data_IF_238818922698
#
_entry.id   IF_238818922698
#
_cell.length_a   1.000
_cell.length_b   1.000
_cell.length_c   1.000
_cell.angle_alpha   90.00
_cell.angle_beta   90.00
_cell.angle_gamma   90.00
#
_symmetry.space_group_name_H-M   'P 1'
#
loop_
_entity.id
_entity.type
_entity.pdbx_description
1 polymer ?
#
# COMPACT_ATOMS: atom_id res chain seq x y z
N UNK A 1 3.90 -5.04 0.58
CA UNK A 1 4.81 -4.95 -0.55
C UNK A 1 4.72 -6.14 -1.78
N UNK A 2 5.29 -7.59 -1.28
CA UNK A 2 5.60 -8.69 -2.16
C UNK A 2 4.26 -8.64 -3.45
N UNK A 3 2.98 -8.53 -3.05
CA UNK A 3 2.44 -8.42 -4.38
C UNK A 3 2.20 -6.99 -4.78
N UNK A 4 2.50 -6.28 -4.40
CA UNK A 4 2.60 -4.95 -5.52
C UNK A 4 3.97 -5.15 -6.29
N UNK A 5 5.21 -5.38 -5.80
CA UNK A 5 6.21 -5.39 -6.43
C UNK A 5 6.39 -6.58 -7.67
N UNK A 6 5.44 -7.66 -7.68
CA UNK A 6 5.59 -8.67 -8.60
C UNK A 6 4.16 -7.66 -9.58
N UNK A 7 3.54 -7.16 -8.79
CA UNK A 7 2.42 -6.38 -10.28
C UNK A 7 2.94 -5.33 -11.16
N UNK A 8 4.26 -4.29 -10.30
CA UNK A 8 4.65 -3.27 -11.04
C UNK A 8 5.64 -4.33 -12.08
N UNK A 9 6.13 -5.46 -12.00
CA UNK A 9 6.98 -6.14 -12.55
C UNK A 9 6.11 -6.70 -13.87
N UNK A 10 5.39 -7.28 -13.67
CA UNK A 10 4.26 -7.50 -14.06
C UNK A 10 3.60 -6.47 -15.74
N UNK A 11 3.48 -5.38 -15.09
CA UNK A 11 3.05 -4.43 -16.01
C UNK A 11 4.49 -3.80 -16.66
N UNK A 12 5.81 -3.97 -16.44
CA UNK A 12 6.79 -3.61 -16.80
C UNK A 12 6.75 -4.07 -18.18
N UNK A 13 7.31 -2.93 -18.89
CA UNK A 13 7.83 -3.51 -20.45
C UNK A 13 9.11 -4.71 -20.51
N UNK A 14 9.87 -4.71 -19.31
CA UNK A 14 11.05 -5.28 -19.38
C UNK A 14 11.19 -6.61 -18.82
N UNK A 15 10.95 -7.51 -19.89
CA UNK A 15 11.05 -8.86 -20.01
C UNK A 15 12.07 -9.70 -19.72
N UNK A 16 12.93 -9.26 -19.67
CA UNK A 16 14.63 -9.31 -18.70
C UNK A 16 14.40 -9.57 -17.69
N UNK A 17 14.20 -8.08 -17.09
CA UNK A 17 13.74 -8.16 -15.33
C UNK A 17 12.95 -9.01 -14.95
N UNK A 18 11.80 -9.38 -15.40
CA UNK A 18 10.43 -10.21 -15.09
C UNK A 18 11.10 -12.05 -14.76
N UNK A 19 11.42 -11.99 -16.07
CA UNK A 19 11.92 -13.29 -16.21
C UNK A 19 13.16 -13.93 -14.99
N UNK A 20 13.91 -12.63 -14.52
CA UNK A 20 15.24 -13.08 -13.84
C UNK A 20 14.53 -12.69 -11.90
N UNK A 21 13.65 -12.01 -12.01
CA UNK A 21 13.01 -12.04 -10.72
C UNK A 21 11.97 -12.87 -9.78
N UNK A 22 10.83 -12.87 -11.36
CA UNK A 22 9.44 -13.34 -10.54
C UNK A 22 9.63 -14.65 -10.16
N UNK A 23 10.41 -15.46 -10.64
CA UNK A 23 10.78 -16.83 -9.77
C UNK A 23 11.04 -17.11 -7.92
N UNK A 24 11.87 -16.39 -7.70
CA UNK A 24 12.33 -15.90 -6.90
C UNK A 24 11.19 -15.09 -5.76
N UNK A 25 10.25 -13.93 -6.14
CA UNK A 25 9.55 -13.41 -5.90
C UNK A 25 8.16 -14.11 -5.32
N UNK A 26 7.51 -14.65 -6.01
CA UNK A 26 6.99 -15.43 -6.12
C UNK A 26 6.99 -16.93 -5.29
N UNK A 27 8.76 -17.45 -5.08
CA UNK A 27 8.89 -18.48 -4.18
C UNK A 27 8.94 -17.95 -2.53
N UNK A 28 8.84 -16.13 -2.57
CA UNK A 28 9.42 -15.77 -1.26
C UNK A 28 11.05 -15.44 -0.63
N UNK A 29 11.80 -16.36 -1.83
CA UNK A 29 13.29 -16.50 -1.65
C UNK A 29 13.49 -14.71 -1.77
N UNK A 30 13.22 -13.84 -2.35
CA UNK A 30 13.33 -12.06 -2.98
C UNK A 30 12.26 -11.40 -2.38
N UNK A 31 11.88 -10.44 -1.49
CA UNK A 31 11.65 -9.63 -0.81
C UNK A 31 11.09 -8.38 -1.77
N UNK A 32 9.60 -8.36 -2.68
CA UNK A 32 9.44 -7.54 -3.11
C UNK A 32 9.16 -5.78 -2.27
N UNK A 33 9.94 -5.08 -2.05
CA UNK A 33 9.67 -3.85 -1.51
C UNK A 33 8.71 -2.69 -2.67
N UNK A 34 7.89 -2.19 -1.55
CA UNK A 34 7.36 -0.60 -2.35
C UNK A 34 7.93 0.45 -1.93
N UNK A 35 8.67 1.14 -2.36
CA UNK A 35 9.15 2.47 -2.44
C UNK A 35 7.98 3.45 -3.06
N UNK A 36 7.16 3.25 -3.54
CA UNK A 36 6.18 4.08 -4.49
C UNK A 36 4.93 4.93 -3.60
N UNK A 37 5.54 5.21 -2.15
CA UNK A 37 3.96 6.01 -1.38
C UNK A 37 4.46 7.61 -1.75
N UNK A 38 5.98 8.20 -1.89
CA UNK A 38 6.27 9.20 -2.60
C UNK A 38 6.18 9.42 -4.12
N UNK A 39 6.06 8.41 -4.81
CA UNK A 39 5.45 8.51 -6.06
C UNK A 39 4.20 8.81 -5.96
N UNK A 40 3.11 8.19 -5.45
CA UNK A 40 1.65 8.73 -5.77
C UNK A 40 1.03 9.87 -4.69
N UNK A 41 2.29 10.77 -4.31
CA UNK A 41 2.06 11.59 -3.94
C UNK A 41 2.25 12.97 -5.38
N UNK A 42 3.39 12.48 -5.24
CA UNK A 42 4.05 13.11 -6.50
C UNK A 42 3.04 13.34 -7.61
N UNK A 43 2.48 12.19 -8.61
CA UNK A 43 1.38 11.67 -9.03
C UNK A 43 -0.01 12.84 -8.82
N UNK A 44 -0.42 12.94 -7.66
CA UNK A 44 -0.88 13.51 -7.08
C UNK A 44 -0.69 15.37 -7.43
N UNK A 45 0.37 15.36 -7.57
CA UNK A 45 1.38 16.62 -7.08
C UNK A 45 1.42 17.75 -5.49
N UNK A 46 1.28 16.66 -4.93
CA UNK A 46 1.49 16.60 -3.23
C UNK A 46 2.89 16.98 -3.07
N UNK A 47 4.29 16.34 -3.68
CA UNK A 47 5.53 16.58 -3.53
C UNK A 47 6.13 15.85 -4.54
N UNK A 48 7.41 16.91 -4.46
CA UNK A 48 8.25 15.89 -5.33
C UNK A 48 8.91 14.86 -4.93
N UNK A 49 9.69 14.05 -5.96
CA UNK A 49 10.25 12.68 -5.86
C UNK A 49 11.67 12.75 -4.64
N UNK A 50 11.81 11.85 -4.09
CA UNK A 50 12.92 11.82 -2.96
C UNK A 50 13.94 11.36 -3.12
N UNK A 51 14.15 10.80 -4.72
CA UNK A 51 15.68 10.17 -5.33
C UNK A 51 15.57 10.79 -6.53
N UNK A 52 16.96 11.32 -6.57
CA UNK A 52 17.08 11.90 -8.12
C UNK A 52 18.51 11.36 -9.00
N UNK A 53 18.15 10.48 -9.74
CA UNK A 53 19.11 10.28 -10.70
C UNK A 53 20.31 11.26 -11.44
N UNK A 54 21.33 10.92 -11.52
CA UNK A 54 22.11 11.48 -12.69
C UNK A 54 22.83 10.86 -13.59
N UNK A 55 22.54 10.84 -14.81
CA UNK A 55 23.30 9.84 -16.12
C UNK A 55 24.60 9.52 -15.66
N UNK A 56 24.64 8.04 -16.03
CA UNK A 56 26.02 7.44 -16.42
C UNK A 56 26.29 6.77 -17.46
N UNK A 57 27.30 6.48 -17.94
CA UNK A 57 27.49 5.62 -19.14
C UNK A 57 26.79 4.59 -19.50
N UNK A 58 26.65 3.71 -18.20
CA UNK A 58 26.00 2.20 -18.13
C UNK A 58 24.41 2.31 -17.66
N UNK A 59 24.34 3.49 -16.87
CA UNK A 59 23.22 3.72 -16.32
C UNK A 59 22.48 4.69 -15.61
N UNK A 60 22.66 4.89 -14.14
CA UNK A 60 22.43 6.14 -13.50
C UNK A 60 23.23 5.81 -11.87
N UNK A 61 23.32 7.11 -11.26
CA UNK A 61 23.75 7.42 -10.15
C UNK A 61 23.07 8.29 -9.55
N UNK A 62 22.35 7.13 -8.42
CA UNK A 62 21.01 7.82 -7.60
C UNK A 62 21.37 8.21 -6.14
N UNK A 63 20.86 9.11 -5.85
CA UNK A 63 20.79 9.80 -4.10
C UNK A 63 19.57 10.20 -3.91
N UNK A 64 19.67 10.23 -2.35
CA UNK A 64 17.83 10.06 -1.96
C UNK A 64 17.65 9.34 -0.88
N UNK A 65 16.03 9.88 -0.64
CA UNK A 65 16.04 8.42 0.67
C UNK A 65 14.77 8.69 0.77
N UNK A 66 14.10 6.75 1.12
CA UNK A 66 12.97 6.84 0.86
C UNK A 66 12.93 6.34 2.27
N UNK A 67 12.16 7.34 3.01
CA UNK A 67 11.89 7.02 4.77
C UNK A 67 10.15 5.64 5.14
N UNK A 68 9.96 5.63 4.19
CA UNK A 68 9.19 4.40 4.20
C UNK A 68 8.97 3.36 3.58
N UNK A 69 9.72 2.12 3.86
CA UNK A 69 9.07 1.14 2.14
C UNK A 69 9.01 -0.20 3.60
N UNK A 70 7.99 -0.82 2.92
CA UNK A 70 7.51 -1.69 3.48
C UNK A 70 7.65 -2.85 2.72
N UNK A 71 7.80 -4.16 3.31
CA UNK A 71 8.82 -5.14 2.82
C UNK A 71 9.83 -5.08 2.56
N UNK A 72 10.74 -4.57 3.14
CA UNK A 72 12.21 -4.45 2.94
C UNK A 72 13.04 -5.01 3.95
N UNK A 73 12.62 -6.78 3.93
CA UNK A 73 13.40 -7.54 4.34
C UNK A 73 15.09 -7.77 4.38
N UNK A 74 15.46 -7.69 5.49
CA UNK A 74 17.12 -7.85 5.44
C UNK A 74 17.36 -8.79 4.80
N UNK A 75 18.98 -8.98 4.16
CA UNK A 75 19.28 -9.82 3.84
C UNK A 75 18.79 -10.17 2.11
N UNK A 76 17.83 -9.90 1.82
CA UNK A 76 17.21 -9.92 0.15
C UNK A 76 15.62 -9.47 -0.08
N UNK A 77 16.52 -8.11 -0.63
CA UNK A 77 15.05 -7.04 -1.42
C UNK A 77 15.35 -7.08 -2.43
N UNK A 78 14.39 -6.17 -3.27
CA UNK A 78 14.45 -5.44 -4.63
C UNK A 78 13.33 -4.37 -4.18
N UNK A 79 13.54 -2.92 -4.38
CA UNK A 79 12.39 -1.88 -4.51
C UNK A 79 12.08 -1.34 -5.47
N UNK A 80 11.00 -1.12 -5.52
CA UNK A 80 10.19 -0.21 -6.78
C UNK A 80 10.52 0.88 -6.05
N UNK A 81 10.84 2.72 -6.97
CA UNK A 81 11.28 3.24 -6.83
C UNK A 81 10.97 3.99 -7.89
N UNK A 82 9.79 5.55 -7.79
CA UNK A 82 10.00 6.52 -8.90
C UNK A 82 11.27 7.10 -8.51
N UNK A 83 11.77 7.48 -9.86
CA UNK A 83 13.00 8.37 -9.39
C UNK A 83 13.05 9.79 -10.69
N UNK A 84 13.50 11.00 -9.91
CA UNK A 84 13.58 12.20 -10.55
C UNK A 84 14.72 12.16 -11.77
N UNK A 85 14.94 13.28 -12.70
CA UNK A 85 15.57 13.25 -13.48
C UNK A 85 16.79 14.37 -13.03
N UNK A 86 17.91 14.33 -12.80
CA UNK A 86 19.05 15.76 -11.80
C UNK A 86 19.12 16.47 -13.46
N UNK A 87 18.81 16.17 -14.44
CA UNK A 87 19.45 16.88 -15.51
C UNK A 87 17.68 17.53 -16.30
N UNK A 88 16.87 16.61 -15.71
CA UNK A 88 15.48 17.35 -16.35
C UNK A 88 15.17 16.25 -17.34
N UNK A 89 13.72 16.26 -17.57
CA UNK A 89 13.06 15.35 -18.35
C UNK A 89 11.90 14.15 -17.38
N UNK A 90 11.20 13.59 -17.92
CA UNK A 90 10.10 12.86 -17.14
C UNK A 90 10.81 11.64 -15.90
N UNK A 91 10.37 11.86 -15.02
CA UNK A 91 10.84 10.91 -14.27
C UNK A 91 10.47 9.42 -13.94
N UNK A 92 11.20 7.94 -13.83
CA UNK A 92 11.01 7.08 -14.52
C UNK A 92 11.41 6.06 -13.45
N UNK A 93 10.89 5.05 -13.45
CA UNK A 93 11.41 3.96 -12.32
C UNK A 93 11.63 2.86 -12.61
N UNK A 94 12.92 2.47 -11.43
CA UNK A 94 13.36 1.37 -11.43
C UNK A 94 13.28 0.19 -10.24
N UNK A 95 13.63 -0.58 -10.45
CA UNK A 95 14.31 -1.70 -9.79
C UNK A 95 15.16 -1.67 -8.70
N UNK A 96 15.47 -1.65 -7.39
CA UNK A 96 16.87 -1.27 -7.02
C UNK A 96 16.97 -2.39 -5.96
N UNK A 97 17.99 -3.41 -6.02
CA UNK A 97 18.09 -4.51 -5.14
C UNK A 97 19.16 -4.06 -4.25
N UNK A 98 19.16 -4.97 -2.97
CA UNK A 98 19.73 -4.66 -1.54
C UNK A 98 21.51 -4.39 -2.12
N UNK A 99 22.12 -5.01 -3.19
CA UNK A 99 23.35 -5.95 -2.52
C UNK A 99 24.24 -4.52 -3.56
N UNK A 100 23.38 -3.68 -4.07
CA UNK A 100 24.31 -2.71 -4.65
C UNK A 100 25.37 -1.63 -3.78
N UNK A 101 26.21 -1.15 -4.13
CA UNK A 101 26.97 0.02 -3.30
C UNK A 101 26.47 1.28 -2.84
N UNK A 102 26.78 1.27 -1.52
CA UNK A 102 25.62 2.36 -1.25
C UNK A 102 24.52 2.58 -0.89
N UNK A 103 23.82 1.23 -1.21
CA UNK A 103 22.47 1.48 -1.09
C UNK A 103 22.09 0.54 0.87
N UNK A 104 21.92 1.49 1.34
CA UNK A 104 21.91 1.69 2.70
C UNK A 104 20.46 1.53 3.96
N UNK A 105 20.10 0.00 3.86
CA UNK A 105 18.70 0.02 4.92
C UNK A 105 18.84 0.32 6.73
N UNK A 106 17.79 0.93 6.94
CA UNK A 106 17.70 1.31 8.42
C UNK A 106 17.79 -0.26 9.41
N UNK A 107 17.40 -0.13 10.49
CA UNK A 107 16.66 -1.03 11.23
C UNK A 107 15.08 -0.80 10.87
N UNK A 108 14.55 -1.82 11.03
CA UNK A 108 12.58 -1.64 11.15
C UNK A 108 12.54 -0.35 12.44
N UNK A 109 11.67 -0.01 11.57
CA UNK A 109 10.63 1.07 12.50
C UNK A 109 10.02 0.97 13.48
N UNK A 110 10.20 1.26 14.80
CA UNK A 110 9.36 0.89 15.46
C UNK A 110 8.08 1.13 15.41
N UNK A 111 6.54 0.63 14.83
CA UNK A 111 5.29 0.88 14.82
C UNK A 111 4.71 0.29 15.83
N UNK A 112 3.53 1.49 15.90
CA UNK A 112 1.99 1.21 16.50
C UNK A 112 1.80 0.06 16.22
N UNK A 113 1.42 -0.26 14.99
CA UNK A 113 0.98 -1.70 14.72
C UNK A 113 1.67 -2.32 13.33
N UNK A 114 2.01 -3.15 12.89
CA UNK A 114 1.86 -3.71 11.85
C UNK A 114 3.67 -3.69 11.65
N UNK A 115 4.10 -4.17 12.78
CA UNK A 115 5.54 -4.27 13.15
C UNK A 115 6.48 -5.42 12.58
N UNK A 116 5.32 -6.59 11.92
CA UNK A 116 5.92 -7.46 11.14
C UNK A 116 5.78 -7.51 9.74
N UNK A 117 6.03 -5.97 9.18
CA UNK A 117 6.34 -5.61 7.92
C UNK A 117 7.29 -5.53 7.76
N UNK A 118 8.06 -5.67 8.09
CA UNK A 118 9.68 -5.36 7.62
C UNK A 118 9.88 -3.80 6.95
N UNK A 119 9.18 -2.83 8.02
CA UNK A 119 8.92 -1.43 7.03
C UNK A 119 10.44 -0.99 7.74
N UNK A 120 10.64 -0.25 7.04
CA UNK A 120 12.44 0.43 7.06
C UNK A 120 12.61 1.72 5.90
N UNK A 121 13.48 2.58 6.29
CA UNK A 121 14.07 3.71 5.60
C UNK A 121 15.69 2.77 4.44
N UNK A 122 15.45 3.47 3.02
CA UNK A 122 15.98 3.46 2.37
C UNK A 122 16.87 4.40 2.04
N UNK A 123 18.26 4.87 2.56
CA UNK A 123 19.25 5.41 2.16
C UNK A 123 19.98 5.04 1.01
N UNK A 124 20.10 6.03 -0.14
CA UNK A 124 20.90 5.69 -1.28
C UNK A 124 21.96 6.43 -1.85
N UNK A 125 23.39 6.42 -1.67
CA UNK A 125 24.52 7.65 -1.44
C UNK A 125 25.15 7.30 -2.55
N UNK A 126 25.53 7.53 -3.74
CA UNK A 126 25.76 7.12 -5.66
C UNK A 126 25.85 5.81 -5.51
N UNK A 127 24.80 5.41 -5.62
CA UNK A 127 24.28 4.15 -6.31
C UNK A 127 24.23 4.14 -7.11
N UNK A 128 25.10 2.85 -8.04
CA UNK A 128 25.03 3.20 -9.40
C UNK A 128 24.03 1.71 -10.07
N UNK A 129 22.87 2.27 -10.61
CA UNK A 129 22.14 1.23 -11.32
C UNK A 129 22.08 1.14 -12.32
N UNK A 130 22.42 -0.10 -13.17
CA UNK A 130 22.12 -0.08 -14.16
C UNK A 130 20.56 0.05 -15.33
N UNK A 131 21.01 -0.16 -16.18
CA UNK A 131 19.73 -0.10 -17.33
C UNK A 131 18.77 -0.90 -17.62
N UNK A 132 19.57 -2.38 -17.15
CA UNK A 132 18.36 -3.76 -16.79
C UNK A 132 17.55 -3.90 -15.89
N UNK A 133 18.04 -2.80 -14.90
CA UNK A 133 16.78 -2.33 -14.19
C UNK A 133 15.80 -2.00 -13.67
N UNK A 134 16.02 -0.96 -15.07
CA UNK A 134 14.60 -0.28 -15.57
C UNK A 134 13.26 -1.06 -15.53
N UNK A 135 12.23 -0.34 -14.48
CA UNK A 135 10.87 -0.85 -14.66
C UNK A 135 10.21 -0.05 -15.73
N UNK A 136 10.06 1.00 -15.31
CA UNK A 136 9.66 2.11 -16.82
C UNK A 136 9.79 3.59 -17.13
N UNK A 137 10.26 3.97 -18.15
CA UNK A 137 11.08 4.94 -18.68
C UNK A 137 10.20 6.40 -18.49
N UNK A 138 8.72 5.76 -18.43
CA UNK A 138 8.34 7.45 -17.82
C UNK A 138 7.22 6.71 -16.18
N UNK A 139 7.76 7.49 -15.36
CA UNK A 139 6.92 7.26 -14.16
C UNK A 139 5.29 7.45 -14.36
N UNK A 140 5.07 8.82 -15.12
CA UNK A 140 3.71 9.21 -15.14
C UNK A 140 2.98 8.51 -15.97
N UNK A 141 3.50 7.54 -17.12
CA UNK A 141 2.14 6.91 -17.35
C UNK A 141 2.66 5.14 -16.85
N UNK A 142 3.38 5.00 -16.10
CA UNK A 142 3.29 3.82 -15.52
C UNK A 142 2.30 3.74 -13.84
N UNK A 143 2.52 4.76 -13.33
CA UNK A 143 1.90 4.90 -12.14
C UNK A 143 0.61 4.64 -12.25
N UNK A 144 -0.18 5.37 -12.63
CA UNK A 144 -1.46 5.19 -13.41
C UNK A 144 -2.46 4.26 -13.92
N UNK A 145 -1.32 3.47 -14.36
CA UNK A 145 -1.56 1.63 -14.51
C UNK A 145 -1.32 0.85 -13.39
N UNK A 146 -0.07 0.92 -12.52
CA UNK A 146 -0.29 0.45 -11.88
C UNK A 146 -1.29 0.53 -10.03
N UNK A 147 -1.67 1.41 -10.03
CA UNK A 147 -2.61 2.21 -8.90
C UNK A 147 -3.79 1.75 -8.84
N UNK A 148 -4.29 0.64 -9.80
CA UNK A 148 -5.60 -0.11 -9.07
C UNK A 148 -4.87 -0.92 -8.77
N UNK A 149 -4.39 -2.00 -8.86
CA UNK A 149 -3.82 -2.89 -7.98
C UNK A 149 -3.15 -2.19 -6.75
N UNK A 150 -2.53 -1.26 -6.69
CA UNK A 150 -1.75 -0.95 -5.91
C UNK A 150 -3.15 -0.39 -4.34
N UNK A 151 -3.81 0.12 -4.94
CA UNK A 151 -5.25 0.56 -4.15
C UNK A 151 -5.75 -0.44 -3.98
N UNK A 152 -5.99 -1.58 -4.69
CA UNK A 152 -7.01 -2.83 -4.39
C UNK A 152 -6.26 -3.39 -3.51
N UNK A 153 -5.20 -3.61 -3.31
CA UNK A 153 -4.17 -4.20 -2.15
C UNK A 153 -4.24 -3.81 -0.93
N UNK A 154 -4.33 -2.63 -0.57
CA UNK A 154 -4.08 -1.73 0.62
C UNK A 154 -5.94 -1.71 0.79
N UNK A 155 -7.07 -1.88 -0.68
CA UNK A 155 -8.44 -2.01 0.17
C UNK A 155 -8.45 -3.74 0.70
N UNK A 156 -7.18 -4.52 0.58
CA UNK A 156 -7.49 -5.75 1.04
C UNK A 156 -6.94 -5.67 2.24
N UNK A 157 -6.29 -5.41 3.09
CA UNK A 157 -6.02 -4.71 4.40
C UNK A 157 -7.42 -4.65 5.29
N UNK A 158 -7.90 -3.60 5.03
CA UNK A 158 -9.04 -3.03 5.39
C UNK A 158 -10.07 -4.18 5.22
N UNK A 159 -10.36 -5.02 3.96
CA UNK A 159 -11.06 -5.82 4.26
C UNK A 159 -11.60 -6.98 5.19
N UNK A 160 -10.16 -7.49 4.86
CA UNK A 160 -9.43 -8.82 6.23
C UNK A 160 -9.47 -8.12 7.90
N UNK A 161 -9.60 -7.08 7.88
CA UNK A 161 -9.16 -6.49 9.46
C UNK A 161 -10.89 -6.23 9.93
N UNK A 162 -11.93 -5.42 8.57
CA UNK A 162 -13.35 -5.38 9.25
C UNK A 162 -14.05 -6.91 9.33
N UNK A 163 -13.47 -7.70 8.52
CA UNK A 163 -14.06 -9.11 8.22
C UNK A 163 -13.96 -9.84 9.79
N UNK A 164 -12.39 -9.54 10.49
CA UNK A 164 -11.60 -10.70 11.47
C UNK A 164 -12.35 -9.85 12.88
N UNK A 165 -12.94 -8.54 12.74
CA UNK A 165 -13.62 -7.60 13.76
C UNK A 165 -15.31 -8.06 13.65
N UNK A 166 -15.85 -8.35 12.53
CA UNK A 166 -16.99 -8.66 12.30
C UNK A 166 -17.05 -9.97 12.98
N UNK A 167 -16.42 -10.95 12.79
CA UNK A 167 -16.63 -12.35 13.36
C UNK A 167 -16.10 -12.35 14.64
N UNK A 168 -15.26 -11.45 15.33
CA UNK A 168 -15.31 -11.15 16.95
C UNK A 168 -16.62 -10.61 17.24
N UNK A 169 -17.07 -9.88 16.56
CA UNK A 169 -18.93 -9.33 17.22
C UNK A 169 -19.59 -10.96 17.64
N UNK A 170 -19.70 -11.64 16.27
CA UNK A 170 -20.49 -13.07 16.11
C UNK A 170 -20.34 -13.58 17.51
N UNK A 171 -18.91 -13.80 17.90
CA UNK A 171 -18.79 -15.13 18.75
C UNK A 171 -18.84 -14.33 20.00
N UNK A 172 -19.28 -12.98 20.49
CA UNK A 172 -19.71 -12.14 21.40
C UNK A 172 -21.00 -11.62 21.89
N UNK A 173 -21.79 -12.42 21.02
CA UNK A 173 -23.14 -12.01 20.53
C UNK A 173 -23.98 -12.98 21.97
N UNK A 174 -24.71 -12.54 22.29
CA UNK A 174 -25.58 -12.89 23.20
C UNK A 174 -25.98 -12.29 24.78
N UNK A 175 -27.33 -12.54 25.55
CA UNK A 175 -28.14 -11.67 25.93
C UNK A 175 -28.44 -10.73 25.83
N UNK A 176 -27.51 -9.32 26.43
CA UNK A 176 -28.34 -8.07 26.29
C UNK A 176 -27.44 -7.60 24.75
N UNK A 177 -26.41 -8.46 24.59
CA UNK A 177 -25.90 -7.91 23.15
C UNK A 177 -25.91 -8.69 22.27
N UNK A 178 -27.32 -9.01 22.20
CA UNK A 178 -28.01 -9.50 20.97
C UNK A 178 -28.62 -7.93 20.16
N UNK A 179 -28.91 -7.15 21.03
CA UNK A 179 -29.55 -5.65 20.51
C UNK A 179 -28.15 -4.99 19.29
N UNK A 180 -27.03 -5.87 19.30
CA UNK A 180 -26.24 -5.38 18.23
C UNK A 180 -26.05 -6.00 17.27
N UNK A 181 -27.29 -7.79 16.87
CA UNK A 181 -27.48 -8.15 15.56
C UNK A 181 -27.74 -7.47 14.54
N UNK A 182 -28.82 -6.61 14.59
CA UNK A 182 -28.79 -5.66 13.45
C UNK A 182 -27.82 -4.61 12.64
N UNK A 183 -27.19 -4.23 14.13
CA UNK A 183 -25.68 -3.07 12.88
C UNK A 183 -24.81 -4.32 12.69
N UNK A 184 -24.23 -5.72 13.46
CA UNK A 184 -23.63 -6.27 12.82
C UNK A 184 -24.04 -6.77 11.30
N UNK A 185 -25.15 -7.13 11.14
CA UNK A 185 -26.00 -7.35 9.72
C UNK A 185 -25.42 -6.66 9.12
N UNK A 186 -25.84 -4.31 9.14
CA UNK A 186 -25.82 -3.71 8.36
C UNK A 186 -23.98 -3.93 8.00
N UNK A 187 -23.44 -3.81 8.59
CA UNK A 187 -22.15 -3.27 8.81
C UNK A 187 -21.82 -4.60 7.66
N UNK A 188 -21.47 -6.04 7.67
CA UNK A 188 -21.49 -6.99 6.86
C UNK A 188 -21.78 -6.69 5.52
N UNK A 189 -22.96 -6.09 5.23
CA UNK A 189 -23.95 -5.91 3.84
C UNK A 189 -22.84 -4.66 3.76
N UNK A 190 -22.52 -3.97 4.00
CA UNK A 190 -22.30 -2.61 3.89
C UNK A 190 -20.63 -2.83 3.40
N UNK A 191 -19.70 -3.76 3.65
CA UNK A 191 -18.88 -4.52 3.75
C UNK A 191 -18.62 -5.26 2.49
N UNK A 192 -20.03 -5.93 2.48
CA UNK A 192 -20.18 -7.22 0.92
C UNK A 192 -20.05 -5.97 -0.43
N UNK A 193 -20.45 -5.08 -0.15
CA UNK A 193 -21.15 -3.83 -1.35
C UNK A 193 -19.77 -3.61 -1.60
N UNK A 194 -18.82 -2.95 -0.91
CA UNK A 194 -17.78 -2.44 -0.94
C UNK A 194 -17.05 -3.58 -1.80
N UNK A 195 -16.78 -4.54 -1.09
CA UNK A 195 -16.02 -6.03 -1.58
C UNK A 195 -16.54 -6.48 -3.36
N UNK A 196 -18.45 -6.65 -3.40
CA UNK A 196 -18.57 -6.94 -4.51
C UNK A 196 -18.30 -5.43 -5.83
N UNK A 197 -18.28 -4.37 -5.47
CA UNK A 197 -18.30 -3.08 -6.35
C UNK A 197 -16.45 -3.12 -6.42
N UNK A 198 -15.72 -3.83 -5.97
CA UNK A 198 -14.21 -3.56 -5.85
C UNK A 198 -13.76 -4.38 -6.81
N UNK A 199 -14.13 -5.79 -6.88
CA UNK A 199 -13.89 -6.60 -7.39
C UNK A 199 -14.38 -6.61 -9.18
N UNK A 200 -15.82 -6.23 -9.33
CA UNK A 200 -16.34 -5.75 -10.20
C UNK A 200 -15.57 -4.97 -10.75
N UNK A 201 -14.88 -3.61 -10.53
CA UNK A 201 -14.08 -2.78 -11.52
C UNK A 201 -12.75 -3.15 -11.75
N UNK A 202 -12.20 -4.30 -10.42
CA UNK A 202 -10.45 -4.68 -10.33
C UNK A 202 -10.64 -5.13 -11.80
N UNK A 203 -12.18 -6.30 -12.43
CA UNK A 203 -12.48 -7.12 -13.02
C UNK A 203 -12.52 -6.34 -14.71
N UNK A 204 -13.15 -5.34 -14.84
CA UNK A 204 -13.39 -4.95 -15.77
C UNK A 204 -12.63 -3.82 -16.17
N UNK A 205 -11.82 -3.59 -15.14
CA UNK A 205 -10.20 -2.39 -15.73
C UNK A 205 -10.98 -0.98 -15.69
N UNK A 206 -12.34 -0.67 -15.22
CA UNK A 206 -12.89 0.60 -15.11
C UNK A 206 -11.53 1.58 -14.38
N UNK A 207 -11.52 0.95 -13.62
CA UNK A 207 -10.51 2.00 -12.26
C UNK A 207 -9.18 2.52 -13.15
N UNK A 208 -9.17 2.47 -14.34
CA UNK A 208 -8.39 2.97 -14.70
C UNK A 208 -8.41 4.02 -15.53
N UNK A 209 -9.49 4.29 -15.66
CA UNK A 209 -10.44 5.18 -16.56
C UNK A 209 -11.11 6.33 -15.83
N UNK A 210 -11.45 5.35 -14.68
CA UNK A 210 -12.82 6.16 -13.74
C UNK A 210 -11.98 6.00 -12.30
N UNK A 211 -10.83 6.56 -11.87
CA UNK A 211 -9.95 6.12 -10.57
C UNK A 211 -10.94 6.69 -9.57
N UNK A 212 -11.68 7.94 -9.89
CA UNK A 212 -12.96 8.06 -8.75
C UNK A 212 -13.62 6.89 -7.70
N UNK A 213 -13.91 5.79 -8.54
CA UNK A 213 -14.63 5.04 -8.16
C UNK A 213 -13.94 4.28 -7.12
N UNK A 214 -12.53 3.78 -6.89
CA UNK A 214 -11.83 3.29 -6.40
C UNK A 214 -11.52 4.21 -5.17
N UNK A 215 -11.39 5.28 -5.66
CA UNK A 215 -11.37 6.16 -4.12
C UNK A 215 -12.50 6.06 -3.18
N UNK A 216 -13.29 6.34 -3.65
CA UNK A 216 -14.80 5.62 -2.87
C UNK A 216 -14.55 4.33 -2.43
N UNK A 217 -14.18 3.42 -3.01
CA UNK A 217 -14.51 2.16 -2.60
C UNK A 217 -13.09 2.01 -1.24
N UNK A 218 -12.53 2.63 -1.60
CA UNK A 218 -10.77 3.01 -0.19
C UNK A 218 -11.16 3.13 0.85
N UNK A 219 -12.41 4.24 0.38
CA UNK A 219 -12.63 5.22 1.89
C UNK A 219 -13.32 4.68 2.81
N UNK A 220 -14.28 3.93 1.96
CA UNK A 220 -15.57 3.18 2.69
C UNK A 220 -15.39 1.84 3.11
N UNK A 221 -14.17 1.12 2.50
CA UNK A 221 -13.66 -0.15 3.59
C UNK A 221 -13.05 0.42 4.24
N UNK A 222 -12.34 1.40 4.50
CA UNK A 222 -11.42 1.80 5.65
C UNK A 222 -12.26 2.49 6.58
N UNK A 223 -13.64 3.10 6.55
CA UNK A 223 -14.42 3.71 7.82
C UNK A 223 -15.48 2.06 8.43
N UNK A 224 -15.45 1.04 7.17
CA UNK A 224 -16.19 0.05 7.82
C UNK A 224 -14.90 -0.97 8.35
N UNK A 225 -14.10 -0.73 8.51
CA UNK A 225 -13.03 -1.26 9.15
C UNK A 225 -12.81 -0.47 10.71
N UNK A 226 -12.89 0.53 10.68
CA UNK A 226 -12.53 1.56 11.78
C UNK A 226 -14.44 0.62 12.56
N UNK A 227 -15.00 1.00 11.50
CA UNK A 227 -16.56 0.76 12.70
C UNK A 227 -16.79 -0.72 13.33
N UNK A 228 -16.11 -1.33 12.00
CA UNK A 228 -16.16 -3.02 12.33
C UNK A 228 -15.16 -2.87 13.94
N UNK A 229 -14.09 -2.70 14.24
CA UNK A 229 -13.53 -2.48 15.31
C UNK A 229 -13.93 -1.75 16.67
N UNK A 230 -14.56 -0.72 16.50
CA UNK A 230 -15.58 -0.32 17.13
C UNK A 230 -16.82 -0.96 17.53
N UNK A 231 -17.23 -2.00 16.79
CA UNK A 231 -18.69 -2.67 17.22
C UNK A 231 -18.23 -4.07 18.08
N UNK A 232 -16.80 -4.19 17.98
CA UNK A 232 -16.15 -5.58 18.39
C UNK A 232 -15.81 -4.90 19.44
N UNK A 233 -15.44 -4.39 20.51
CA UNK A 233 -15.14 -3.66 21.42
C UNK A 233 -16.31 -3.28 22.22
N UNK A 234 -17.69 -2.94 21.81
CA UNK A 234 -18.74 -2.93 22.48
C UNK A 234 -19.15 -4.29 22.40
N UNK A 235 -19.41 -5.41 21.58
CA UNK A 235 -19.65 -6.51 21.90
C UNK A 235 -18.93 -7.45 22.97
N UNK A 236 -17.46 -7.39 22.84
CA UNK A 236 -16.77 -7.63 23.68
C UNK A 236 -16.73 -7.51 25.26
N UNK A 237 -17.10 -6.32 25.38
CA UNK A 237 -16.99 -5.21 26.43
C UNK A 237 -15.67 -5.20 27.30
N UNK A 238 -15.37 -5.01 28.52
CA UNK A 238 -14.59 -4.41 29.35
C UNK A 238 -13.39 -5.81 29.70
N UNK A 239 -14.07 -6.94 28.86
CA UNK A 239 -12.69 -8.19 28.44
C UNK A 239 -11.96 -7.98 27.82
N UNK A 240 -12.20 -7.25 26.82
CA UNK A 240 -11.04 -6.48 25.02
C UNK A 240 -10.41 -5.58 26.02
N UNK A 241 -10.59 -5.13 27.18
CA UNK A 241 -9.93 -4.08 27.51
C UNK A 241 -8.86 -4.15 28.53
N UNK A 242 -8.50 -5.74 28.98
CA UNK A 242 -7.78 -6.30 29.76
C UNK A 242 -6.41 -6.55 29.06
N UNK A 243 -5.30 -6.36 29.60
CA UNK A 243 -4.07 -6.43 28.85
C UNK A 243 -3.99 -8.33 28.48
N UNK A 244 -4.19 -9.45 29.52
CA UNK A 244 -4.10 -10.31 29.28
C UNK A 244 -5.08 -10.90 28.53
N UNK A 245 -6.36 -10.08 28.45
CA UNK A 245 -7.21 -10.83 27.48
C UNK A 245 -7.64 -10.21 25.80
N UNK A 246 -6.90 -8.47 26.25
CA UNK A 246 -7.47 -8.23 24.90
C UNK A 246 -6.39 -7.60 23.71
N UNK A 247 -5.29 -8.86 23.45
CA UNK A 247 -4.08 -8.29 22.85
C UNK A 247 -4.76 -8.46 21.50
N UNK A 248 -5.33 -9.35 21.10
CA UNK A 248 -5.83 -9.90 19.94
C UNK A 248 -6.94 -8.25 18.82
N UNK A 249 -7.33 -7.73 20.28
CA UNK A 249 -8.04 -6.28 19.68
C UNK A 249 -7.28 -5.21 19.90
N UNK A 250 -6.20 -5.33 21.11
CA UNK A 250 -5.57 -3.83 21.20
C UNK A 250 -4.95 -3.89 19.59
N UNK A 251 -4.32 -5.17 18.97
CA UNK A 251 -3.73 -5.19 17.40
C UNK A 251 -4.48 -4.80 16.46
N UNK A 252 -5.86 -5.51 16.05
CA UNK A 252 -6.82 -4.54 15.22
C UNK A 252 -7.07 -3.37 15.31
N UNK A 253 -7.34 -2.61 16.66
CA UNK A 253 -7.48 -1.68 17.02
C UNK A 253 -6.35 0.02 16.72
N UNK A 254 -4.74 -0.96 16.77
CA UNK A 254 -4.09 -0.06 16.12
C UNK A 254 -3.86 -0.13 14.50
N UNK A 255 -4.18 -1.53 14.45
CA UNK A 255 -4.00 -1.57 12.67
C UNK A 255 -5.05 -0.85 12.02
N UNK A 256 -6.63 -0.51 12.63
CA UNK A 256 -7.58 -0.25 12.21
C UNK A 256 -7.27 1.56 11.90
N UNK A 257 -6.62 1.98 12.70
CA UNK A 257 -5.73 3.29 13.13
C UNK A 257 -5.18 3.71 12.26
N UNK A 258 -4.23 2.61 11.54
CA UNK A 258 -3.01 2.80 10.27
C UNK A 258 -4.06 3.15 9.23
N UNK A 259 -5.05 2.00 8.95
CA UNK A 259 -5.51 2.25 7.50
C UNK A 259 -5.65 3.25 6.79
N UNK A 260 -6.37 4.62 7.67
CA UNK A 260 -6.90 6.17 7.01
C UNK A 260 -5.39 6.65 6.40
N UNK A 261 -4.05 6.16 7.21
CA UNK A 261 -2.62 7.10 6.91
C UNK A 261 -1.66 6.19 5.71
N UNK A 262 -2.34 5.12 5.43
CA UNK A 262 -1.66 4.71 4.13
C UNK A 262 -1.31 5.56 2.77
N UNK A 263 -0.55 5.68 2.80
CA UNK A 263 -0.87 6.82 1.24
C UNK A 263 -1.05 5.76 -0.16
N UNK A 264 -2.01 6.54 -0.59
CA UNK A 264 -2.56 7.79 -0.91
C UNK A 264 -3.57 7.60 0.45
N UNK A 265 -3.43 8.65 1.18
CA UNK A 265 -4.25 8.36 2.75
C UNK A 265 -5.60 9.21 2.47
N UNK A 266 -6.29 8.95 3.43
CA UNK A 266 -7.93 9.32 2.93
C UNK A 266 -8.03 11.02 2.91
N UNK A 267 -7.39 11.63 3.52
CA UNK A 267 -7.16 12.95 3.17
C UNK A 267 -6.56 12.80 2.15
N UNK A 268 -5.68 12.70 1.06
CA UNK A 268 -5.03 13.04 -0.05
C UNK A 268 -6.36 12.30 -1.26
N UNK A 269 -6.81 11.24 -0.99
CA UNK A 269 -8.07 10.56 -1.73
C UNK A 269 -8.76 11.87 -1.87
N UNK A 270 -9.44 12.26 -0.58
CA UNK A 270 -10.33 13.05 -0.92
C UNK A 270 -10.54 14.12 -1.62
N UNK A 271 -9.71 14.77 -1.02
CA UNK A 271 -8.72 15.94 -1.95
C UNK A 271 -8.38 15.90 -3.14
N UNK A 272 -8.25 14.83 -3.76
CA UNK A 272 -8.47 14.32 -5.19
C UNK A 272 -10.20 14.26 -5.96
N UNK A 273 -10.82 13.61 -4.79
CA UNK A 273 -12.14 13.74 -5.57
C UNK A 273 -12.89 15.03 -5.74
N UNK A 274 -12.25 16.07 -4.28
CA UNK A 274 -13.00 17.77 -4.59
C UNK A 274 -12.35 18.13 -5.92
N UNK A 275 -11.16 18.03 -5.98
CA UNK A 275 -10.60 18.71 -7.46
C UNK A 275 -11.45 18.12 -8.48
N UNK A 276 -10.98 16.96 -8.71
CA UNK A 276 -12.21 16.53 -9.68
C UNK A 276 -13.72 16.76 -9.92
N UNK A 277 -14.46 16.79 -9.19
CA UNK A 277 -15.75 17.59 -8.90
C UNK A 277 -15.81 19.13 -9.36
N UNK A 278 -14.70 19.79 -8.97
CA UNK A 278 -14.38 21.18 -9.66
C UNK A 278 -13.94 21.11 -10.89
N UNK A 279 -13.59 20.43 -11.62
CA UNK A 279 -12.85 20.11 -12.85
C UNK A 279 -14.41 20.09 -14.06
N UNK A 280 -15.17 19.20 -13.50
CA UNK A 280 -16.36 19.34 -13.68
C UNK A 280 -17.59 20.65 -13.82
N UNK A 281 -17.48 21.06 -13.14
CA UNK A 281 -18.23 22.26 -12.70
C UNK A 281 -17.99 23.13 -13.70
#
# INVERSE_FOLDING_TARGET
GQRAFIEYLLQSPNQELRQRLLGDLLAGRLAGATGLSNAMKFLSGIEALQVVAHAEEAGWRLDGRLPWVTNLRSGDFVVAAAIERGEGGSPFVLAIPEGLAGVQRSADLRLLGLQCSNTAALDLRAVAVGRDWLLHDDARQFLPRVRPAFLGLQCGMAIGLARRALDEVQRHLGGCRSLLDGELAAQRETLDGHVAALHAGLASGEFASQPARLFRIRIGLAEAAANAVQLELQASGGKAYLSEHGAGFARRWRESAFVPIVTPSLVQLRAELQRQAEAKA
#
